data_IF_442750873838
#
_entry.id   IF_442750873838
#
_cell.length_a   1.000
_cell.length_b   1.000
_cell.length_c   1.000
_cell.angle_alpha   90.00
_cell.angle_beta   90.00
_cell.angle_gamma   90.00
#
_symmetry.space_group_name_H-M   'P 1'
#
loop_
_entity.id
_entity.type
_entity.pdbx_description
1 polymer ?
#
# COMPACT_ATOMS: atom_id res chain seq x y z
N UNK A 1 -14.96 -19.71 -2.96
CA UNK A 1 -14.99 -19.66 -1.42
C UNK A 1 -15.05 -19.04 -0.79
N UNK A 2 -15.66 -18.67 0.33
CA UNK A 2 -15.53 -17.63 1.76
C UNK A 2 -14.30 -18.41 2.61
N UNK A 3 -13.46 -17.45 3.03
CA UNK A 3 -12.58 -17.84 3.96
C UNK A 3 -12.95 -16.88 5.44
N UNK A 4 -13.01 -17.59 6.68
CA UNK A 4 -12.93 -16.69 7.87
C UNK A 4 -11.68 -16.34 8.28
N UNK A 5 -11.45 -15.01 8.24
CA UNK A 5 -10.67 -14.39 9.51
C UNK A 5 -10.97 -14.49 11.15
N UNK A 6 -10.00 -14.83 12.05
CA UNK A 6 -10.15 -14.67 13.23
C UNK A 6 -9.17 -13.48 13.80
N UNK A 7 -9.36 -12.10 14.20
CA UNK A 7 -8.87 -11.63 14.88
C UNK A 7 -9.02 -11.19 15.94
N UNK A 8 -7.96 -11.50 16.88
CA UNK A 8 -8.12 -10.79 18.81
C UNK A 8 -7.79 -9.23 18.74
N UNK A 9 -8.40 -8.60 19.51
CA UNK A 9 -8.87 -7.54 19.87
C UNK A 9 -8.65 -7.03 21.12
N UNK A 10 -8.06 -6.07 21.52
CA UNK A 10 -8.24 -5.30 22.88
C UNK A 10 -9.67 -5.15 22.90
N UNK A 11 -10.06 -5.18 23.72
CA UNK A 11 -11.84 -4.30 24.44
C UNK A 11 -11.59 -3.03 24.00
N UNK A 12 -10.62 -1.98 23.87
CA UNK A 12 -10.56 -0.85 23.29
C UNK A 12 -11.33 -0.46 22.23
N UNK A 13 -10.10 -1.35 21.16
CA UNK A 13 -10.52 -1.16 20.07
C UNK A 13 -11.62 -1.67 19.79
N UNK A 14 -11.72 -2.73 20.07
CA UNK A 14 -13.21 -3.41 19.64
C UNK A 14 -14.61 -2.82 19.78
N UNK A 15 -14.36 -1.80 20.84
CA UNK A 15 -15.52 -0.77 20.77
C UNK A 15 -15.24 0.57 20.47
N UNK A 16 -14.24 0.87 20.34
CA UNK A 16 -13.78 1.78 18.72
C UNK A 16 -14.16 1.10 17.15
N UNK A 17 -13.69 0.31 16.52
CA UNK A 17 -14.26 -0.55 15.33
C UNK A 17 -15.92 -0.78 15.49
N UNK A 18 -16.32 -1.00 16.70
CA UNK A 18 -17.89 -1.44 16.57
C UNK A 18 -18.56 0.35 16.34
N UNK A 19 -18.25 1.01 17.65
CA UNK A 19 -18.94 2.35 17.44
C UNK A 19 -18.99 3.17 15.69
N UNK A 20 -17.67 2.62 15.48
CA UNK A 20 -17.67 3.35 14.28
C UNK A 20 -18.47 2.50 12.79
N UNK A 21 -18.57 1.37 12.85
CA UNK A 21 -19.36 0.25 11.98
C UNK A 21 -20.85 0.41 11.84
N UNK A 22 -20.83 0.80 13.42
CA UNK A 22 -22.43 1.03 13.76
C UNK A 22 -23.15 2.66 13.32
N UNK A 23 -22.24 3.71 13.46
CA UNK A 23 -22.25 4.81 12.74
C UNK A 23 -22.50 5.18 11.48
N UNK A 24 -21.56 4.32 10.82
CA UNK A 24 -22.02 4.26 8.83
C UNK A 24 -23.09 2.71 8.78
N UNK A 25 -23.61 2.39 9.46
CA UNK A 25 -24.84 1.54 9.24
C UNK A 25 -24.44 0.30 8.77
N UNK A 26 -23.48 -0.36 9.34
CA UNK A 26 -22.44 -1.59 8.70
C UNK A 26 -21.76 -2.41 9.25
N UNK A 27 -22.14 -3.75 8.99
CA UNK A 27 -21.63 -4.83 9.92
C UNK A 27 -19.94 -4.48 9.93
N UNK A 28 -19.35 -4.78 11.62
CA UNK A 28 -18.13 -4.86 11.79
C UNK A 28 -17.21 -5.39 10.61
N UNK A 29 -17.40 -6.34 10.20
CA UNK A 29 -16.38 -7.18 9.81
C UNK A 29 -16.66 -6.69 8.00
N UNK A 30 -17.30 -6.18 7.58
CA UNK A 30 -17.41 -5.34 6.26
C UNK A 30 -16.75 -4.24 6.23
N UNK A 31 -17.09 -3.44 7.75
CA UNK A 31 -16.00 -2.12 7.84
C UNK A 31 -14.71 -2.70 8.13
N UNK A 32 -14.00 -3.53 8.88
CA UNK A 32 -12.69 -3.75 8.71
C UNK A 32 -12.39 -4.13 7.30
N UNK A 33 -13.06 -5.08 6.83
CA UNK A 33 -12.58 -5.14 5.09
C UNK A 33 -12.31 -4.40 4.42
N UNK A 34 -13.10 -3.02 4.41
CA UNK A 34 -13.16 -2.25 3.41
C UNK A 34 -12.41 -1.26 3.96
N UNK A 35 -11.60 -1.37 5.18
CA UNK A 35 -11.11 -0.33 5.49
C UNK A 35 -9.25 -0.94 5.66
N UNK A 36 -9.31 -1.89 5.08
CA UNK A 36 -7.97 -2.82 4.63
C UNK A 36 -7.93 -2.82 3.87
N UNK A 37 -8.97 -2.94 2.62
CA UNK A 37 -8.76 -2.68 1.27
C UNK A 37 -8.26 -0.93 0.51
N UNK A 38 -8.73 -0.56 1.59
CA UNK A 38 -8.69 0.94 1.14
C UNK A 38 -7.16 1.46 1.70
N UNK A 39 -6.12 0.93 2.52
CA UNK A 39 -5.37 0.83 3.27
C UNK A 39 -4.25 0.14 2.19
N UNK A 40 -4.41 -0.93 1.79
CA UNK A 40 -3.78 -1.64 0.62
C UNK A 40 -3.81 -0.90 -0.46
N UNK A 41 -5.18 -0.06 -0.96
CA UNK A 41 -5.21 0.76 -2.51
C UNK A 41 -4.24 2.22 -2.81
N UNK A 42 -4.29 2.78 -1.42
CA UNK A 42 -3.74 3.83 -0.95
C UNK A 42 -2.36 3.92 -0.41
N UNK A 43 -1.81 2.47 -0.16
CA UNK A 43 -0.38 2.88 0.82
C UNK A 43 0.59 1.80 0.06
N UNK A 44 -0.13 0.78 -0.60
CA UNK A 44 0.49 -0.19 -1.52
C UNK A 44 0.86 -0.06 -2.73
N UNK A 45 -0.16 0.37 -3.51
CA UNK A 45 -0.16 0.31 -4.65
C UNK A 45 -0.13 2.03 -5.33
N UNK A 46 0.81 2.17 -6.39
CA UNK A 46 0.79 4.14 -6.81
C UNK A 46 -0.19 3.39 -7.61
N UNK A 47 -0.49 4.27 -7.58
CA UNK A 47 -2.21 4.56 -8.96
C UNK A 47 -2.04 4.18 -10.02
N UNK A 48 -2.67 4.22 -10.67
CA UNK A 48 -2.37 3.74 -12.52
C UNK A 48 -2.01 4.80 -13.02
N UNK A 49 -2.01 6.14 -13.06
CA UNK A 49 -1.70 7.39 -13.35
C UNK A 49 -0.42 7.89 -12.55
N UNK A 50 -0.09 7.74 -12.14
CA UNK A 50 1.20 7.74 -11.19
C UNK A 50 2.18 6.95 -12.08
N UNK A 51 1.44 5.46 -12.35
CA UNK A 51 2.78 4.78 -12.93
C UNK A 51 2.72 4.89 -14.34
N UNK A 52 1.74 5.45 -15.07
CA UNK A 52 1.62 5.77 -16.36
C UNK A 52 2.40 7.06 -16.35
N UNK A 53 2.68 7.64 -15.42
CA UNK A 53 3.66 8.82 -15.32
C UNK A 53 4.97 8.80 -15.23
N UNK A 54 5.43 7.49 -14.57
CA UNK A 54 6.50 6.66 -14.47
C UNK A 54 6.79 5.93 -15.15
N UNK A 55 5.98 5.38 -16.41
CA UNK A 55 6.43 4.77 -17.27
C UNK A 55 6.63 5.79 -18.37
N UNK A 56 5.89 7.10 -18.76
CA UNK A 56 6.00 7.97 -19.46
C UNK A 56 7.48 8.98 -19.63
N UNK A 57 8.03 9.20 -18.01
CA UNK A 57 8.63 9.96 -17.94
C UNK A 57 10.38 9.06 -18.12
N UNK A 58 10.74 9.74 -19.57
CA UNK A 58 12.31 9.06 -20.55
C UNK A 58 12.91 8.86 -19.93
N UNK A 59 13.10 10.65 -19.01
CA UNK A 59 14.86 11.02 -18.46
C UNK A 59 15.28 10.25 -17.17
N UNK A 60 14.02 9.68 -16.28
CA UNK A 60 13.87 8.85 -15.12
C UNK A 60 14.27 7.41 -15.41
N UNK A 61 13.75 6.97 -16.55
CA UNK A 61 13.74 5.60 -17.06
C UNK A 61 15.42 5.29 -17.64
N UNK A 62 15.95 6.34 -18.15
CA UNK A 62 16.99 6.37 -18.75
C UNK A 62 18.02 6.38 -17.31
N UNK A 63 17.61 7.03 -16.17
CA UNK A 63 19.15 7.32 -15.20
C UNK A 63 18.71 6.38 -14.35
N UNK A 64 17.49 5.89 -14.52
CA UNK A 64 17.46 4.52 -13.88
C UNK A 64 18.14 3.16 -14.43
N UNK A 65 17.78 2.77 -15.33
CA UNK A 65 18.50 1.72 -16.44
C UNK A 65 20.54 2.49 -16.23
N UNK A 66 20.74 3.53 -16.16
CA UNK A 66 21.95 4.05 -16.19
C UNK A 66 22.87 3.20 -14.69
N UNK A 67 22.18 3.77 -13.83
CA UNK A 67 22.32 3.18 -12.24
C UNK A 67 22.39 1.85 -12.25
N UNK A 68 21.05 0.79 -12.78
CA UNK A 68 21.36 -0.51 -12.85
C UNK A 68 22.58 -1.03 -13.74
N UNK A 69 23.35 -0.70 -14.69
CA UNK A 69 24.45 -0.65 -15.51
C UNK A 69 25.52 -0.39 -14.53
N UNK A 70 25.56 0.71 -13.93
CA UNK A 70 26.93 1.34 -13.40
C UNK A 70 26.93 0.57 -12.06
N UNK A 71 25.95 -0.07 -11.30
CA UNK A 71 25.57 -0.84 -10.32
C UNK A 71 26.42 -2.57 -10.66
N UNK A 72 26.15 -3.08 -11.50
CA UNK A 72 26.21 -4.19 -12.41
C UNK A 72 28.07 -4.31 -12.66
N UNK A 73 28.40 -3.21 -13.13
CA UNK A 73 29.53 -3.09 -13.34
C UNK A 73 30.31 -1.90 -12.18
N UNK A 74 29.82 -2.06 -11.23
CA UNK A 74 30.48 -1.72 -9.72
C UNK A 74 31.32 0.12 -10.13
N UNK A 75 30.56 0.42 -10.79
CA UNK A 75 31.21 1.93 -10.78
C UNK A 75 30.05 2.68 -9.83
N UNK A 76 30.48 3.03 -8.73
CA UNK A 76 30.21 3.60 -7.81
C UNK A 76 31.11 4.16 -6.69
N UNK A 77 30.95 4.97 -6.02
CA UNK A 77 31.63 4.91 -4.60
C UNK A 77 30.41 5.97 -3.42
N UNK A 78 30.70 5.21 -2.17
CA UNK A 78 30.24 5.69 -1.21
C UNK A 78 30.28 7.21 -0.78
N UNK A 79 29.20 7.41 -0.48
CA UNK A 79 29.18 9.21 -0.39
C UNK A 79 28.88 9.68 1.15
N UNK A 80 29.70 9.70 1.89
CA UNK A 80 29.59 10.46 3.28
C UNK A 80 29.28 11.59 3.35
#
# INVERSE_FOLDING_TARGET
MSKTITLRLSEENYKVFRKLADRDNRPISNFIETAVKRFIEHNVFVDEFEMEEIRGNTELNKSLKRGLVDMKSKKGRFVE
#
